data_IF_324385106854
#
_entry.id   IF_324385106854
#
_cell.length_a   1.000
_cell.length_b   1.000
_cell.length_c   1.000
_cell.angle_alpha   90.00
_cell.angle_beta   90.00
_cell.angle_gamma   90.00
#
_symmetry.space_group_name_H-M   'P 1'
#
loop_
_entity.id
_entity.type
_entity.pdbx_description
1 polymer ?
#
# COMPACT_ATOMS: atom_id res chain seq x y z
N UNK A 1 17.14 -1.02 -8.42
CA UNK A 1 15.97 -1.46 -7.25
C UNK A 1 15.36 -2.51 -6.87
N UNK A 2 15.39 -3.10 -6.43
CA UNK A 2 14.31 -4.38 -5.92
C UNK A 2 13.29 -3.64 -5.48
N UNK A 3 12.37 -4.22 -6.80
CA UNK A 3 10.72 -4.42 -6.53
C UNK A 3 10.48 -5.21 -5.09
N UNK A 4 9.82 -4.74 -3.86
CA UNK A 4 9.43 -5.23 -2.49
C UNK A 4 8.58 -6.55 -3.13
N UNK A 5 9.33 -7.46 -3.24
CA UNK A 5 8.52 -8.65 -3.00
C UNK A 5 6.85 -8.94 -2.28
N UNK A 6 6.21 -8.95 -2.43
CA UNK A 6 5.01 -8.76 -1.50
C UNK A 6 4.15 -10.29 -1.00
N UNK A 7 4.35 -11.14 0.12
CA UNK A 7 3.71 -11.72 0.54
C UNK A 7 2.29 -12.20 0.24
N UNK A 8 1.95 -13.16 0.15
CA UNK A 8 0.92 -13.65 -0.14
C UNK A 8 0.09 -13.98 1.52
N UNK A 9 -1.27 -13.75 1.89
CA UNK A 9 -1.61 -14.30 3.04
C UNK A 9 -1.77 -15.70 3.11
N UNK A 10 -2.66 -16.53 3.92
CA UNK A 10 -2.55 -17.35 4.47
C UNK A 10 -4.35 -17.50 4.39
N UNK A 11 -5.57 -18.10 3.51
CA UNK A 11 -6.85 -18.10 3.32
C UNK A 11 -7.29 -18.41 4.81
N UNK A 12 -6.78 -19.79 5.43
CA UNK A 12 -6.85 -20.62 6.45
C UNK A 12 -6.15 -20.35 7.48
N UNK A 13 -5.74 -19.63 8.15
CA UNK A 13 -4.87 -19.31 9.23
C UNK A 13 -6.26 -18.74 10.23
N UNK A 14 -5.61 -18.64 12.06
CA UNK A 14 -6.40 -18.08 12.60
C UNK A 14 -7.17 -16.83 12.49
N UNK A 15 -7.66 -16.50 13.11
CA UNK A 15 -8.12 -15.16 12.97
C UNK A 15 -7.20 -14.11 13.18
N UNK A 16 -6.71 -13.86 14.02
CA UNK A 16 -5.54 -12.88 14.36
C UNK A 16 -4.65 -12.50 12.86
N UNK A 17 -3.72 -14.11 13.31
CA UNK A 17 -2.93 -14.32 12.17
C UNK A 17 -3.41 -13.67 10.74
N UNK A 18 -4.35 -14.15 10.26
CA UNK A 18 -4.85 -14.26 9.26
C UNK A 18 -5.31 -12.50 8.76
N UNK A 19 -5.73 -11.96 9.93
CA UNK A 19 -5.69 -10.43 9.97
C UNK A 19 -4.43 -9.21 9.81
N UNK A 20 -3.45 -9.91 10.57
CA UNK A 20 -1.97 -9.20 10.40
C UNK A 20 -1.41 -9.65 9.07
N UNK A 21 -1.54 -10.73 8.44
CA UNK A 21 -1.07 -10.86 7.08
C UNK A 21 -1.37 -10.42 6.11
N UNK A 22 -3.10 -10.24 6.04
CA UNK A 22 -3.77 -9.39 5.17
C UNK A 22 -3.28 -7.87 5.44
N UNK A 23 -3.19 -7.30 6.40
CA UNK A 23 -2.58 -5.94 6.59
C UNK A 23 -0.87 -5.86 5.79
N UNK A 24 -0.59 -6.41 6.04
CA UNK A 24 0.86 -6.79 5.78
C UNK A 24 1.22 -6.69 4.27
N UNK A 25 0.03 -7.66 3.51
CA UNK A 25 0.01 -7.43 2.41
C UNK A 25 -0.67 -6.35 1.58
N UNK A 26 -1.81 -5.57 2.18
CA UNK A 26 -1.82 -4.30 1.96
C UNK A 26 -0.71 -3.50 1.51
N UNK A 27 -0.30 -3.08 3.24
CA UNK A 27 1.27 -2.50 3.32
C UNK A 27 2.37 -2.62 2.03
N UNK A 28 3.00 -3.54 1.61
CA UNK A 28 3.44 -4.11 0.51
C UNK A 28 3.08 -4.10 -0.47
N UNK A 29 1.73 -4.29 -0.87
CA UNK A 29 0.88 -3.70 -2.25
C UNK A 29 1.01 -2.13 -2.61
N UNK A 30 1.01 -1.53 -1.16
CA UNK A 30 0.96 0.22 -1.44
C UNK A 30 1.91 0.41 -1.17
N UNK A 31 3.72 0.22 -0.97
CA UNK A 31 5.51 0.31 -1.26
C UNK A 31 5.66 -0.21 -2.62
N UNK A 32 5.19 -1.44 -3.17
CA UNK A 32 5.47 -2.13 -4.49
C UNK A 32 4.59 -0.93 -5.07
N UNK A 33 3.45 -0.29 -5.87
CA UNK A 33 3.33 0.47 -6.42
C UNK A 33 3.60 1.87 -6.00
N UNK A 34 4.10 2.17 -5.34
CA UNK A 34 4.56 3.60 -4.77
C UNK A 34 6.59 3.38 -5.35
N UNK A 35 7.04 2.03 -5.96
CA UNK A 35 8.60 2.08 -6.03
C UNK A 35 8.75 2.52 -7.39
N UNK A 36 10.00 3.14 -7.46
CA UNK A 36 10.16 3.21 -8.77
C UNK A 36 9.62 4.53 -8.93
N UNK A 37 9.28 5.45 -8.46
CA UNK A 37 8.11 6.54 -9.18
C UNK A 37 8.90 7.64 -8.55
N UNK A 38 8.99 8.98 -9.07
CA UNK A 38 9.19 10.18 -8.82
C UNK A 38 8.53 11.02 -7.42
N UNK A 39 8.93 11.72 -6.62
CA UNK A 39 8.43 12.61 -6.05
C UNK A 39 6.87 13.24 -6.67
N UNK A 40 7.41 14.04 -7.79
CA UNK A 40 6.38 14.94 -8.74
C UNK A 40 5.36 13.33 -8.99
N UNK A 41 5.77 12.36 -9.56
CA UNK A 41 4.39 11.41 -9.83
C UNK A 41 3.81 10.84 -8.56
N UNK A 42 4.32 10.63 -7.53
CA UNK A 42 3.69 10.30 -6.57
C UNK A 42 2.40 11.39 -6.23
N UNK A 43 2.25 12.66 -6.58
CA UNK A 43 1.63 13.79 -6.09
C UNK A 43 0.68 14.08 -7.32
N UNK A 44 0.94 13.06 -8.55
CA UNK A 44 -0.19 13.20 -9.53
C UNK A 44 -1.66 12.43 -8.84
N UNK A 45 -2.98 13.02 -10.04
CA UNK A 45 -3.81 12.13 -9.62
C UNK A 45 -3.84 10.63 -10.29
N UNK A 46 -4.08 10.13 -9.54
CA UNK A 46 -4.03 8.74 -10.36
C UNK A 46 -5.16 8.49 -10.90
N UNK A 47 -6.44 8.68 -10.51
CA UNK A 47 -7.73 8.36 -11.56
C UNK A 47 -8.27 9.63 -11.43
N UNK A 48 -8.35 10.65 -12.44
CA UNK A 48 -9.23 11.60 -12.46
C UNK A 48 -10.51 11.33 -12.35
N UNK A 49 -11.86 11.95 -12.28
CA UNK A 49 -11.30 13.47 -12.18
C UNK A 49 -11.26 13.36 -10.15
N UNK A 50 -11.11 12.25 -9.89
CA UNK A 50 -10.79 12.06 -7.93
C UNK A 50 -9.23 13.05 -7.77
N UNK A 51 -9.13 13.52 -6.55
CA UNK A 51 -7.73 14.10 -6.73
C UNK A 51 -6.63 13.29 -5.92
N UNK A 52 -7.60 11.74 -5.76
CA UNK A 52 -6.56 10.86 -5.07
C UNK A 52 -4.97 10.62 -5.75
N UNK A 53 -3.95 10.71 -5.13
CA UNK A 53 -2.61 10.40 -5.34
C UNK A 53 -2.24 9.39 -4.62
N UNK A 54 -0.92 9.08 -4.64
CA UNK A 54 -0.21 7.67 -3.88
C UNK A 54 0.34 8.44 -2.69
N UNK A 55 1.00 10.02 -2.89
CA UNK A 55 1.51 10.09 -1.45
C UNK A 55 0.06 10.32 -0.56
N UNK A 56 -1.20 11.02 -1.09
CA UNK A 56 -2.48 11.26 -0.09
C UNK A 56 -2.94 9.82 0.86
N UNK A 57 -2.30 8.70 -0.20
CA UNK A 57 -3.00 6.96 0.15
C UNK A 57 -2.26 6.96 1.08
N UNK A 58 -1.09 7.51 0.85
CA UNK A 58 0.32 6.36 1.81
C UNK A 58 0.17 7.37 3.67
N UNK A 59 -0.28 8.54 3.52
CA UNK A 59 -0.24 9.90 4.71
C UNK A 59 -1.69 8.97 4.92
N UNK A 60 -2.83 8.97 4.26
CA UNK A 60 -4.13 8.29 4.63
C UNK A 60 -3.48 6.53 5.77
N UNK A 61 -3.47 6.10 5.00
CA UNK A 61 -2.91 4.78 6.00
C UNK A 61 -2.04 4.76 6.96
N UNK A 62 -1.02 6.07 6.79
CA UNK A 62 -0.16 6.18 7.91
C UNK A 62 -0.91 6.98 9.22
N UNK A 63 -1.83 7.50 8.91
CA UNK A 63 -2.61 8.49 9.92
C UNK A 63 -4.16 6.92 10.66
N UNK A 64 -4.34 6.15 10.06
CA UNK A 64 -5.37 5.20 10.10
C UNK A 64 -4.94 3.88 11.21
N UNK A 65 -3.32 3.72 10.65
CA UNK A 65 -2.74 2.79 11.50
C UNK A 65 -2.39 3.14 12.66
N UNK A 66 -2.25 4.55 13.43
CA UNK A 66 -1.94 5.11 14.55
C UNK A 66 -2.86 4.75 15.31
#
# INVERSE_FOLDING_TARGET
MTAAERSEPAIDAAERPMLEGWLDYHRETLAMKCAGLTDAQLREASVPPSAFSLLGLVQHLAEVER
#
